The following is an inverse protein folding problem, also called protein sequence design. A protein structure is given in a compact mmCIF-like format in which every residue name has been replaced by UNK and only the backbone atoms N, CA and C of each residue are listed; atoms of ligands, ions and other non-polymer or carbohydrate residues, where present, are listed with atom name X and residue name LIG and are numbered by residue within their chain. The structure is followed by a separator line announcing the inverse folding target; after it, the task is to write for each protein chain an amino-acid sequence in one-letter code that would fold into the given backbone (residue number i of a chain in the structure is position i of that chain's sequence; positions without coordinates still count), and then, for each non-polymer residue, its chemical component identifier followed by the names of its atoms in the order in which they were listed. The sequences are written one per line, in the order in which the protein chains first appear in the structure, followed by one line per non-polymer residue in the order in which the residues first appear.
data_IF_542778282752
#
_entry.id   IF_542778282752
#
_cell.length_a   1.000
_cell.length_b   1.000
_cell.length_c   1.000
_cell.angle_alpha   90.00
_cell.angle_beta   90.00
_cell.angle_gamma   90.00
#
_symmetry.space_group_name_H-M   'P 1'
#
loop_
_entity.id
_entity.type
_entity.pdbx_description
1 polymer ?
#
# COMPACT_ATOMS: atom_id res chain seq x y z
N UNK A 1 22.02 -44.02 -23.39
CA UNK A 1 22.27 -42.75 -22.25
C UNK A 1 21.42 -41.51 -23.10
N UNK A 2 20.55 -41.60 -22.43
CA UNK A 2 19.90 -39.96 -23.56
C UNK A 2 20.80 -38.89 -22.91
N UNK A 3 21.04 -38.16 -23.83
CA UNK A 3 21.23 -36.62 -23.74
C UNK A 3 20.61 -35.98 -22.56
N UNK A 4 21.62 -35.14 -22.05
CA UNK A 4 21.06 -34.34 -20.08
C UNK A 4 20.15 -33.32 -20.73
N UNK A 5 19.06 -33.38 -20.40
CA UNK A 5 18.12 -32.63 -20.57
C UNK A 5 18.09 -31.49 -20.07
N UNK A 6 19.18 -31.00 -19.23
CA UNK A 6 19.62 -29.78 -18.65
C UNK A 6 20.59 -28.45 -19.43
N UNK A 7 20.80 -29.34 -20.77
CA UNK A 7 22.37 -28.62 -21.47
C UNK A 7 20.95 -28.03 -22.47
N UNK A 8 21.03 -26.85 -22.92
CA UNK A 8 20.09 -25.59 -23.33
C UNK A 8 19.16 -26.03 -24.89
N UNK A 9 18.25 -26.25 -24.29
CA UNK A 9 17.43 -26.27 -25.82
C UNK A 9 16.85 -25.17 -26.37
N UNK A 10 16.75 -23.93 -25.31
CA UNK A 10 15.99 -22.83 -25.35
C UNK A 10 17.08 -21.14 -24.90
N UNK A 11 16.89 -20.30 -25.50
CA UNK A 11 18.30 -19.23 -24.95
C UNK A 11 18.51 -18.88 -23.77
N UNK A 12 19.29 -19.18 -23.63
CA UNK A 12 20.33 -19.04 -22.04
C UNK A 12 20.28 -17.70 -21.95
N UNK A 13 20.19 -17.55 -20.80
CA UNK A 13 20.51 -16.00 -19.97
C UNK A 13 21.88 -15.37 -19.83
N UNK A 14 21.86 -14.70 -20.79
CA UNK A 14 23.71 -14.53 -21.08
C UNK A 14 23.77 -12.88 -20.08
N UNK A 15 24.81 -12.63 -19.55
CA UNK A 15 25.17 -11.17 -18.79
C UNK A 15 26.27 -11.10 -18.53
N UNK A 16 26.77 -9.86 -18.89
CA UNK A 16 28.00 -9.25 -19.39
C UNK A 16 28.60 -8.60 -17.59
N UNK A 17 29.65 -9.89 -17.68
CA UNK A 17 30.41 -9.59 -15.93
C UNK A 17 30.86 -7.76 -15.92
N UNK A 18 31.30 -7.29 -16.94
CA UNK A 18 31.48 -5.76 -16.38
C UNK A 18 30.23 -4.84 -16.21
N UNK A 19 28.82 -5.11 -16.70
CA UNK A 19 27.79 -4.40 -16.35
C UNK A 19 27.44 -4.77 -14.52
N UNK A 20 27.46 -6.49 -14.79
CA UNK A 20 27.05 -6.42 -12.93
C UNK A 20 28.14 -6.30 -12.08
N UNK A 21 28.98 -5.62 -12.19
CA UNK A 21 30.29 -5.11 -11.69
C UNK A 21 29.80 -4.14 -11.31
N UNK A 22 29.54 -2.84 -12.84
CA UNK A 22 28.84 -1.28 -12.54
C UNK A 22 27.25 -1.29 -11.64
N UNK A 23 26.80 -2.38 -12.31
CA UNK A 23 25.34 -1.95 -11.46
C UNK A 23 24.89 -2.65 -10.26
N UNK A 24 25.22 -3.81 -10.73
CA UNK A 24 24.75 -5.10 -9.47
C UNK A 24 24.21 -6.43 -10.76
N UNK A 25 24.14 -7.29 -9.86
CA UNK A 25 24.47 -9.00 -10.68
C UNK A 25 22.60 -8.97 -11.15
N UNK A 26 22.06 -8.83 -10.28
CA UNK A 26 20.13 -8.33 -10.43
C UNK A 26 20.07 -7.40 -11.42
N UNK A 27 20.46 -6.96 -11.06
CA UNK A 27 20.35 -5.36 -11.92
C UNK A 27 20.76 -5.53 -13.28
N UNK A 28 22.01 -6.23 -13.54
CA UNK A 28 22.53 -6.31 -14.78
C UNK A 28 21.56 -7.16 -15.71
N UNK A 29 21.55 -8.65 -14.87
CA UNK A 29 20.54 -9.48 -15.23
C UNK A 29 19.18 -9.01 -16.17
N UNK A 30 18.49 -8.26 -15.39
CA UNK A 30 17.26 -7.32 -15.82
C UNK A 30 17.28 -6.51 -17.13
N UNK A 31 18.29 -5.55 -16.89
CA UNK A 31 18.49 -4.56 -18.15
C UNK A 31 19.07 -5.37 -19.65
N UNK A 32 20.00 -6.94 -19.12
CA UNK A 32 20.16 -7.50 -20.19
C UNK A 32 19.20 -8.09 -21.22
N UNK A 33 18.28 -8.55 -20.31
CA UNK A 33 16.70 -8.99 -20.41
C UNK A 33 15.49 -8.26 -21.15
N UNK A 34 15.84 -6.53 -20.66
CA UNK A 34 15.33 -5.49 -21.30
C UNK A 34 15.58 -5.03 -22.26
N UNK A 35 16.84 -4.82 -22.74
CA UNK A 35 17.68 -4.94 -23.99
C UNK A 35 17.29 -6.12 -24.90
N UNK A 36 17.09 -7.01 -24.73
CA UNK A 36 16.91 -8.39 -25.28
C UNK A 36 15.23 -8.22 -26.14
N UNK A 37 14.07 -7.79 -24.82
CA UNK A 37 12.48 -7.54 -25.43
C UNK A 37 12.66 -6.24 -26.44
N UNK A 38 13.70 -5.29 -26.30
CA UNK A 38 13.57 -3.47 -27.00
C UNK A 38 14.16 -4.05 -28.18
N UNK A 39 14.76 -5.13 -28.54
CA UNK A 39 14.91 -5.41 -29.89
C UNK A 39 14.43 -6.58 -30.76
N UNK A 40 13.41 -6.73 -29.59
CA UNK A 40 12.48 -7.92 -30.67
C UNK A 40 11.35 -7.43 -31.23
N UNK A 41 10.44 -8.19 -32.14
CA UNK A 41 9.53 -7.58 -33.03
C UNK A 41 8.55 -7.33 -31.78
N UNK A 42 8.19 -7.13 -30.24
CA UNK A 42 6.98 -6.99 -29.77
C UNK A 42 6.84 -5.43 -29.37
N UNK A 43 8.53 -4.96 -28.98
CA UNK A 43 8.79 -3.72 -28.35
C UNK A 43 8.14 -2.79 -30.04
N UNK A 44 7.20 -1.84 -29.24
CA UNK A 44 6.58 -0.34 -29.92
C UNK A 44 7.33 0.63 -29.72
N UNK A 45 6.96 1.35 -30.69
CA UNK A 45 8.58 2.80 -30.79
C UNK A 45 7.07 3.76 -30.56
N UNK A 46 7.10 4.90 -29.43
CA UNK A 46 6.46 5.66 -29.06
C UNK A 46 7.66 6.69 -28.71
N UNK A 47 6.83 8.01 -29.20
CA UNK A 47 7.81 9.39 -29.25
C UNK A 47 9.04 8.95 -29.75
N UNK A 48 9.68 8.41 -30.65
CA UNK A 48 10.94 7.89 -31.63
C UNK A 48 11.33 7.11 -30.27
N UNK A 49 11.30 6.48 -29.37
CA UNK A 49 11.64 5.66 -28.51
C UNK A 49 11.25 4.23 -28.23
N UNK A 50 11.93 3.08 -28.01
CA UNK A 50 11.05 1.84 -27.95
C UNK A 50 10.80 0.98 -26.63
N UNK A 51 9.76 0.91 -26.32
CA UNK A 51 8.86 0.56 -24.95
C UNK A 51 8.40 -1.34 -25.16
N UNK A 52 8.91 -1.58 -24.23
CA UNK A 52 8.30 -2.78 -23.61
C UNK A 52 6.64 -2.98 -23.02
N UNK A 53 5.83 -3.60 -23.02
CA UNK A 53 4.81 -3.51 -22.03
C UNK A 53 5.07 -5.02 -21.09
N UNK A 54 5.36 -4.76 -20.21
CA UNK A 54 5.49 -6.13 -19.26
C UNK A 54 5.00 -5.82 -17.57
N UNK A 55 4.52 -6.98 -17.05
CA UNK A 55 3.53 -7.52 -15.64
C UNK A 55 4.94 -8.02 -14.55
N UNK A 56 5.10 -7.72 -13.68
CA UNK A 56 5.86 -8.64 -12.65
C UNK A 56 6.13 -9.75 -12.63
N UNK A 57 4.47 -10.16 -12.62
CA UNK A 57 4.24 -11.99 -12.95
C UNK A 57 4.97 -12.39 -14.59
N UNK A 58 4.69 -11.10 -15.47
CA UNK A 58 5.30 -12.10 -16.71
C UNK A 58 6.78 -11.78 -16.65
N UNK A 59 7.55 -10.91 -16.22
CA UNK A 59 8.80 -10.53 -15.88
C UNK A 59 9.39 -12.48 -14.93
N UNK A 60 8.32 -12.51 -14.38
CA UNK A 60 8.73 -14.34 -13.82
C UNK A 60 8.55 -15.22 -14.28
N UNK A 61 7.07 -15.07 -14.95
CA UNK A 61 7.23 -16.28 -15.60
C UNK A 61 7.78 -16.62 -17.20
N UNK A 62 8.31 -15.55 -17.85
CA UNK A 62 8.86 -16.08 -19.00
C UNK A 62 10.39 -15.80 -18.93
N UNK A 63 11.06 -15.19 -18.02
CA UNK A 63 12.11 -14.99 -17.87
C UNK A 63 12.86 -15.12 -16.52
N UNK A 64 12.45 -15.00 -15.09
CA UNK A 64 13.05 -14.96 -13.84
C UNK A 64 12.15 -16.07 -12.73
N UNK A 65 11.96 -17.59 -13.57
CA UNK A 65 11.39 -18.56 -12.89
C UNK A 65 11.55 -18.55 -11.57
N UNK A 66 13.06 -18.38 -10.96
CA UNK A 66 14.00 -18.39 -9.78
C UNK A 66 13.87 -17.22 -8.72
N UNK A 67 13.32 -16.13 -9.28
CA UNK A 67 13.24 -15.06 -8.92
C UNK A 67 11.51 -14.67 -8.08
N UNK A 68 11.32 -14.20 -6.81
CA UNK A 68 10.19 -13.86 -6.13
C UNK A 68 9.91 -12.60 -6.92
N UNK A 69 8.56 -12.18 -6.79
CA UNK A 69 8.03 -10.78 -7.58
C UNK A 69 8.58 -9.85 -6.55
N UNK A 70 8.77 -10.19 -5.24
CA UNK A 70 9.07 -8.83 -4.55
C UNK A 70 11.23 -8.80 -5.47
N UNK A 71 11.57 -9.28 -5.43
CA UNK A 71 13.11 -9.58 -5.96
C UNK A 71 13.15 -8.88 -7.24
N UNK A 72 12.29 -8.95 -8.18
CA UNK A 72 12.21 -8.17 -9.60
C UNK A 72 11.69 -6.90 -9.04
N UNK A 73 10.68 -6.65 -8.71
CA UNK A 73 9.87 -5.37 -8.00
C UNK A 73 11.18 -4.37 -7.19
N UNK A 74 12.11 -5.20 -6.55
CA UNK A 74 13.09 -3.95 -5.85
C UNK A 74 14.19 -4.08 -6.84
N UNK A 75 14.50 -4.78 -7.49
CA UNK A 75 15.69 -4.93 -8.57
C UNK A 75 15.11 -3.71 -9.59
N UNK A 76 14.00 -3.59 -10.38
CA UNK A 76 13.39 -2.70 -11.01
C UNK A 76 13.25 -1.30 -10.90
N UNK A 77 13.03 -1.19 -9.19
CA UNK A 77 12.71 -0.32 -8.36
C UNK A 77 14.53 0.34 -8.28
N UNK A 78 15.53 -0.09 -8.24
CA UNK A 78 16.71 0.18 -8.03
C UNK A 78 16.84 0.65 -9.56
N UNK A 79 17.02 0.23 -10.36
CA UNK A 79 16.67 0.51 -11.55
C UNK A 79 16.25 1.79 -11.82
N UNK A 80 15.12 1.93 -11.90
CA UNK A 80 14.30 3.58 -11.72
C UNK A 80 15.02 4.40 -11.37
N UNK A 81 15.36 3.85 -9.95
CA UNK A 81 15.77 5.12 -9.13
C UNK A 81 17.36 5.51 -9.68
N UNK A 82 17.96 4.94 -10.56
CA UNK A 82 18.87 5.41 -10.60
C UNK A 82 19.03 5.66 -12.18
N UNK A 83 17.78 5.83 -12.79
CA UNK A 83 17.74 6.27 -14.09
C UNK A 83 18.27 5.39 -15.28
N UNK A 84 18.22 4.30 -15.29
CA UNK A 84 18.63 3.11 -15.95
C UNK A 84 17.80 2.95 -17.20
N UNK A 85 16.43 2.59 -16.45
CA UNK A 85 15.41 2.03 -17.04
C UNK A 85 13.88 3.23 -16.88
N UNK A 86 13.72 3.74 -17.48
CA UNK A 86 12.30 4.49 -18.13
C UNK A 86 10.78 3.62 -17.49
N UNK A 87 10.04 4.64 -16.89
CA UNK A 87 8.82 3.58 -16.94
C UNK A 87 7.64 4.88 -17.45
N UNK A 88 6.79 4.30 -18.61
CA UNK A 88 5.84 5.30 -18.67
C UNK A 88 4.30 4.47 -18.77
N UNK A 89 3.35 5.39 -18.82
CA UNK A 89 2.00 4.46 -18.61
C UNK A 89 1.07 4.96 -20.18
N UNK A 90 1.18 3.88 -21.04
CA UNK A 90 0.81 4.06 -22.65
C UNK A 90 -0.48 3.09 -22.00
N UNK A 91 -1.07 2.78 -21.32
CA UNK A 91 -2.08 2.20 -21.02
C UNK A 91 -3.99 3.00 -21.62
N UNK A 92 -5.01 2.21 -22.01
CA UNK A 92 -6.11 2.68 -22.72
C UNK A 92 -6.42 2.97 -21.25
N UNK A 93 -6.60 2.19 -20.21
CA UNK A 93 -7.86 1.88 -19.11
C UNK A 93 -6.57 2.64 -17.75
N UNK A 94 -7.33 3.71 -16.86
CA UNK A 94 -6.65 3.95 -15.93
C UNK A 94 -6.68 3.42 -14.63
N UNK A 95 -7.36 1.72 -14.92
CA UNK A 95 -6.82 1.06 -13.48
C UNK A 95 -5.69 0.29 -14.07
N UNK A 96 -5.23 0.09 -15.28
CA UNK A 96 -4.05 -0.78 -15.69
C UNK A 96 -2.58 -0.17 -15.10
N UNK A 97 -2.11 -0.86 -14.04
CA UNK A 97 -0.78 -0.56 -13.33
C UNK A 97 0.09 -0.53 -14.21
N UNK A 98 -0.22 -1.46 -15.16
CA UNK A 98 1.17 -2.47 -15.89
C UNK A 98 1.94 -0.82 -16.68
N UNK A 99 3.38 -1.42 -16.35
CA UNK A 99 4.57 -0.13 -16.44
C UNK A 99 4.50 -1.02 -18.12
N UNK A 100 5.07 0.03 -18.80
CA UNK A 100 6.13 0.15 -19.98
C UNK A 100 7.39 0.44 -19.50
N UNK A 101 8.05 -0.30 -19.92
CA UNK A 101 9.45 -0.33 -20.02
C UNK A 101 10.34 0.48 -20.82
N UNK A 102 11.19 1.31 -21.06
CA UNK A 102 12.27 1.50 -21.77
C UNK A 102 13.68 1.85 -21.38
N UNK A 103 15.01 1.83 -21.85
CA UNK A 103 16.17 1.25 -21.59
C UNK A 103 16.91 3.12 -22.13
N UNK A 104 17.53 3.28 -21.01
CA UNK A 104 18.01 4.72 -20.95
C UNK A 104 19.56 4.40 -21.76
N UNK A 105 20.14 4.26 -22.29
CA UNK A 105 21.52 3.81 -22.71
C UNK A 105 22.56 5.18 -22.14
N UNK A 106 21.99 6.31 -22.56
CA UNK A 106 23.03 7.20 -22.36
C UNK A 106 23.32 7.84 -20.42
N UNK A 107 22.39 7.04 -19.55
CA UNK A 107 22.33 7.18 -18.70
C UNK A 107 22.83 6.02 -18.22
N UNK A 108 22.90 4.42 -18.74
CA UNK A 108 23.60 3.47 -18.34
C UNK A 108 25.16 3.80 -18.97
N UNK A 109 25.24 4.62 -20.20
CA UNK A 109 26.97 4.81 -20.43
C UNK A 109 27.56 5.62 -19.54
N UNK A 110 26.28 6.45 -19.51
CA UNK A 110 27.25 7.61 -17.88
C UNK A 110 27.72 6.62 -16.67
N UNK A 111 27.03 6.01 -16.28
CA UNK A 111 27.13 4.81 -14.88
C UNK A 111 28.06 4.48 -14.86
N UNK A 112 28.52 3.36 -16.28
CA UNK A 112 29.02 2.75 -16.64
C UNK A 112 30.88 3.06 -16.56
N UNK A 113 30.66 4.54 -17.35
CA UNK A 113 31.64 5.38 -17.34
C UNK A 113 32.57 6.07 -16.11
N UNK A 114 31.76 6.60 -15.41
CA UNK A 114 32.20 6.84 -13.96
C UNK A 114 33.46 6.01 -13.47
N UNK A 115 34.76 6.85 -13.34
CA UNK A 115 35.62 6.40 -12.33
C UNK A 115 35.70 5.78 -11.29
N UNK A 116 35.98 4.54 -11.28
CA UNK A 116 35.56 3.72 -9.99
C UNK A 116 35.88 4.50 -8.79
N UNK A 117 36.30 6.11 -8.76
CA UNK A 117 36.53 6.50 -7.09
C UNK A 117 35.74 5.65 -5.64
N UNK A 118 36.26 4.71 -5.14
CA UNK A 118 36.04 4.50 -4.40
C UNK A 118 35.10 5.07 -3.24
N UNK A 119 33.85 5.48 -3.08
CA UNK A 119 33.26 5.91 -2.46
C UNK A 119 31.14 6.00 -2.95
N UNK A 120 30.70 4.83 -2.28
CA UNK A 120 29.94 4.38 -1.35
C UNK A 120 30.09 3.02 -1.03
N UNK A 121 30.00 3.05 0.29
CA UNK A 121 29.59 1.56 0.55
C UNK A 121 29.51 0.10 -0.31
N UNK A 122 30.32 -0.60 -0.37
CA UNK A 122 29.90 -2.15 -0.48
C UNK A 122 28.86 -1.73 0.42
N UNK A 123 28.06 -2.38 0.36
CA UNK A 123 26.79 -2.90 1.47
C UNK A 123 26.90 -4.16 1.00
N UNK A 124 28.50 -4.77 1.77
CA UNK A 124 28.05 -6.16 2.14
C UNK A 124 27.02 -6.11 2.56
N UNK A 125 25.90 -6.94 2.35
CA UNK A 125 24.58 -7.08 3.48
C UNK A 125 24.93 -7.54 4.87
N UNK A 126 25.06 -6.17 5.58
CA UNK A 126 24.62 -6.05 7.26
C UNK A 126 24.08 -7.41 7.35
N UNK A 127 24.40 -8.76 7.41
CA UNK A 127 23.80 -9.99 8.08
C UNK A 127 24.01 -9.49 9.72
N UNK A 128 23.09 -8.81 9.98
CA UNK A 128 23.57 -8.26 12.10
C UNK A 128 22.34 -7.13 11.66
N UNK A 129 20.92 -7.30 11.14
CA UNK A 129 19.80 -7.03 12.34
C UNK A 129 18.45 -7.40 11.63
N UNK A 130 18.41 -8.55 12.93
CA UNK A 130 16.99 -9.45 12.78
C UNK A 130 15.56 -8.79 12.58
N UNK A 131 15.51 -8.22 11.98
CA UNK A 131 13.92 -6.83 11.64
C UNK A 131 13.55 -6.65 10.77
N UNK A 132 13.72 -7.56 9.58
CA UNK A 132 12.03 -7.73 8.01
C UNK A 132 12.16 -8.96 7.86
N UNK A 133 11.61 -9.63 8.76
CA UNK A 133 10.99 -11.22 8.08
C UNK A 133 9.79 -10.46 8.74
N UNK A 134 8.54 -10.29 8.08
CA UNK A 134 7.15 -10.17 7.91
C UNK A 134 6.29 -10.89 6.74
N UNK A 135 6.71 -11.48 5.83
CA UNK A 135 6.29 -11.50 4.65
C UNK A 135 5.63 -13.00 5.25
N UNK A 136 4.14 -13.37 5.35
CA UNK A 136 3.86 -14.58 5.78
C UNK A 136 3.74 -16.01 4.98
N UNK A 137 4.72 -17.14 5.21
CA UNK A 137 4.38 -17.77 4.82
C UNK A 137 3.81 -18.90 5.66
N UNK A 138 3.33 -19.68 4.83
CA UNK A 138 2.13 -20.75 5.39
C UNK A 138 2.87 -22.29 5.79
N UNK A 139 3.67 -22.08 6.95
CA UNK A 139 4.49 -23.57 7.20
C UNK A 139 3.90 -23.48 8.69
N UNK A 140 2.80 -24.44 9.01
CA UNK A 140 2.21 -24.81 10.34
C UNK A 140 3.18 -24.57 11.76
N UNK A 141 3.29 -23.82 12.61
CA UNK A 141 3.85 -24.02 13.85
C UNK A 141 3.72 -25.39 14.73
N UNK A 142 4.68 -25.60 15.06
CA UNK A 142 5.00 -26.59 16.13
C UNK A 142 5.63 -25.69 17.29
N UNK A 143 4.91 -25.38 18.88
CA UNK A 143 5.05 -24.39 19.61
C UNK A 143 6.35 -25.39 20.62
N UNK A 144 7.33 -24.63 20.81
CA UNK A 144 7.81 -24.41 21.97
C UNK A 144 8.29 -22.94 22.30
N UNK A 145 8.17 -22.53 23.93
CA UNK A 145 8.61 -21.27 24.42
C UNK A 145 10.07 -20.93 24.69
N UNK A 146 10.44 -19.88 24.91
CA UNK A 146 11.22 -19.47 25.80
C UNK A 146 11.57 -17.57 25.75
N UNK A 147 11.24 -16.81 27.02
CA UNK A 147 11.49 -15.56 27.64
C UNK A 147 12.57 -15.32 27.53
N UNK A 148 12.73 -14.07 27.29
CA UNK A 148 13.43 -12.90 28.16
C UNK A 148 13.43 -11.58 27.38
N UNK A 149 13.65 -10.68 28.44
CA UNK A 149 13.75 -9.06 28.44
C UNK A 149 14.93 -9.21 28.14
N UNK A 150 14.67 -7.53 27.54
CA UNK A 150 15.97 -6.47 27.48
C UNK A 150 15.53 -5.24 27.37
N UNK A 151 15.00 -4.16 28.60
CA UNK A 151 14.95 -2.96 28.03
C UNK A 151 16.08 -2.35 27.64
N UNK A 152 16.35 -1.49 26.73
CA UNK A 152 17.30 -0.71 26.60
C UNK A 152 17.10 0.37 25.95
N UNK A 153 16.40 1.42 26.58
CA UNK A 153 16.48 3.12 26.44
C UNK A 153 18.00 3.60 26.31
N UNK A 154 18.29 4.26 25.04
CA UNK A 154 19.38 5.35 24.76
C UNK A 154 19.28 6.34 24.73
N UNK A 155 18.74 7.34 24.58
CA UNK A 155 18.72 8.93 25.01
C UNK A 155 20.27 9.20 24.93
N UNK A 156 20.87 9.92 24.24
CA UNK A 156 22.24 10.21 23.89
C UNK A 156 21.57 11.96 23.41
N UNK A 157 22.20 12.26 24.39
CA UNK A 157 21.81 13.94 25.25
C UNK A 157 23.30 14.39 24.41
N UNK A 158 23.15 15.55 23.55
CA UNK A 158 24.09 15.99 23.26
C UNK A 158 23.52 17.46 23.45
N UNK A 159 24.10 18.22 24.56
CA UNK A 159 24.06 19.49 24.99
C UNK A 159 24.79 20.59 24.28
N UNK A 160 23.97 21.11 23.48
CA UNK A 160 24.83 22.41 24.26
C UNK A 160 23.81 23.59 23.54
N UNK A 161 23.98 24.94 24.16
CA UNK A 161 23.96 26.33 24.37
C UNK A 161 22.40 26.98 24.42
N UNK A 162 22.50 28.17 25.65
CA UNK A 162 21.23 28.41 25.94
C UNK A 162 20.56 29.65 25.21
N UNK A 163 19.10 29.19 24.19
CA UNK A 163 18.63 30.49 24.61
C UNK A 163 16.67 29.76 24.45
N UNK A 164 16.08 29.35 25.03
CA UNK A 164 14.06 29.61 25.09
C UNK A 164 14.12 28.99 26.01
N UNK A 165 13.64 29.30 27.37
CA UNK A 165 12.95 29.18 28.74
C UNK A 165 11.34 29.01 28.64
N UNK A 166 10.87 29.82 27.94
CA UNK A 166 9.69 30.14 27.53
C UNK A 166 9.18 29.32 26.55
N UNK A 167 9.63 28.96 25.10
CA UNK A 167 9.05 27.94 24.97
C UNK A 167 8.79 26.63 24.77
N UNK A 168 9.38 26.17 25.66
CA UNK A 168 9.52 24.37 25.82
C UNK A 168 8.44 24.11 26.77
N UNK A 169 7.37 24.77 27.72
CA UNK A 169 6.54 24.51 28.42
C UNK A 169 5.01 23.90 27.83
N UNK A 170 4.76 24.84 26.98
CA UNK A 170 3.98 24.64 26.09
C UNK A 170 4.07 24.15 24.78
N UNK A 171 5.37 23.22 24.52
CA UNK A 171 5.80 22.46 23.05
C UNK A 171 5.78 20.63 23.97
N UNK A 172 6.11 21.09 25.36
CA UNK A 172 5.83 19.49 25.99
C UNK A 172 4.35 19.44 26.72
N UNK A 173 3.42 20.35 26.20
CA UNK A 173 2.11 20.12 27.09
C UNK A 173 1.29 19.29 25.44
N UNK A 174 1.79 20.05 24.33
CA UNK A 174 1.02 19.70 22.86
C UNK A 174 1.65 18.19 22.38
N UNK A 175 2.89 17.94 22.73
CA UNK A 175 3.50 16.80 22.48
C UNK A 175 2.57 15.66 23.36
N UNK A 176 2.37 15.66 24.84
CA UNK A 176 1.76 14.81 25.78
C UNK A 176 0.40 14.38 25.53
N UNK A 177 -0.42 15.80 24.85
CA UNK A 177 -1.88 15.74 24.27
C UNK A 177 -1.61 14.82 23.34
N UNK A 178 -0.71 14.99 22.00
CA UNK A 178 -1.17 14.41 20.07
C UNK A 178 -0.90 12.96 21.20
N UNK A 179 -0.16 12.44 22.15
CA UNK A 179 0.37 11.13 22.85
C UNK A 179 -0.76 10.43 23.55
N UNK A 180 -1.68 11.24 23.96
CA UNK A 180 -2.89 10.75 24.72
C UNK A 180 -3.75 10.32 23.28
N UNK A 181 -4.35 11.31 22.12
CA UNK A 181 -5.13 11.03 20.84
C UNK A 181 -4.38 9.99 20.34
N UNK A 182 -3.15 9.67 20.14
CA UNK A 182 -2.79 8.62 19.30
C UNK A 182 -3.54 6.98 20.17
N UNK A 183 -3.00 7.03 21.31
CA UNK A 183 -3.22 5.93 22.62
C UNK A 183 -4.77 5.57 22.94
N UNK A 184 -5.53 6.53 22.55
CA UNK A 184 -7.10 6.74 22.59
C UNK A 184 -7.85 6.24 21.25
N UNK A 185 -6.93 6.77 19.57
CA UNK A 185 -7.28 5.68 18.75
C UNK A 185 -6.82 4.64 18.92
N UNK A 186 -5.96 4.02 19.43
CA UNK A 186 -5.09 2.61 18.91
C UNK A 186 -5.81 1.73 19.79
N UNK A 187 -6.45 2.36 21.12
CA UNK A 187 -7.04 1.49 22.21
C UNK A 187 -8.63 1.12 21.88
N UNK A 188 -8.93 2.31 20.87
CA UNK A 188 -10.08 2.11 20.13
C UNK A 188 -10.29 1.07 19.07
N UNK A 189 -9.34 0.71 18.49
CA UNK A 189 -9.05 0.01 17.28
C UNK A 189 -8.82 -1.95 17.99
N UNK A 190 -8.31 -1.58 18.99
CA UNK A 190 -7.67 -3.31 19.93
C UNK A 190 -8.92 -3.38 20.53
N UNK A 191 -10.04 -2.24 21.01
CA UNK A 191 -11.15 -3.02 21.46
C UNK A 191 -12.08 -3.25 20.40
N UNK A 192 -11.97 -2.69 19.19
CA UNK A 192 -13.18 -2.86 18.13
C UNK A 192 -12.47 -4.53 17.81
N UNK A 193 -11.58 -4.88 17.59
CA UNK A 193 -11.02 -5.33 16.66
C UNK A 193 -10.17 -6.83 17.28
N UNK A 194 -10.32 -7.19 18.92
CA UNK A 194 -9.98 -8.05 19.99
C UNK A 194 -8.17 -8.39 19.50
N UNK A 195 -7.87 -7.50 19.31
CA UNK A 195 -6.43 -7.85 18.21
C UNK A 195 -5.56 -6.95 18.96
N UNK A 196 -4.21 -7.79 19.69
CA UNK A 196 -3.46 -7.30 20.46
C UNK A 196 -1.96 -6.29 19.91
N UNK A 197 -2.64 -5.32 19.21
CA UNK A 197 -1.39 -4.43 19.07
C UNK A 197 -0.84 -3.53 20.24
N UNK A 198 0.52 -3.52 20.13
CA UNK A 198 1.56 -2.79 20.66
C UNK A 198 0.95 -1.23 20.84
N UNK A 199 0.84 -1.03 21.88
CA UNK A 199 0.27 0.66 21.97
C UNK A 199 1.38 1.90 21.67
N UNK A 200 2.88 1.46 22.41
CA UNK A 200 3.55 1.73 22.62
C UNK A 200 4.76 1.76 21.14
N UNK A 201 4.59 0.93 20.26
CA UNK A 201 5.16 0.47 19.16
C UNK A 201 5.16 1.90 18.20
N UNK A 202 6.42 2.00 17.74
CA UNK A 202 6.43 3.21 16.40
C UNK A 202 5.62 3.15 15.46
N UNK A 203 5.84 2.03 14.68
CA UNK A 203 4.89 0.88 13.96
C UNK A 203 3.47 1.98 13.73
N UNK A 204 2.90 1.23 14.75
CA UNK A 204 1.65 1.56 15.02
C UNK A 204 1.24 3.15 15.21
N UNK A 205 2.19 3.53 15.67
CA UNK A 205 1.43 5.34 16.30
C UNK A 205 2.10 6.30 15.07
N UNK A 206 2.57 5.77 14.39
CA UNK A 206 3.24 6.65 13.18
C UNK A 206 2.21 7.39 12.24
N UNK A 207 1.56 6.09 11.75
CA UNK A 207 0.47 6.15 10.82
C UNK A 207 -1.02 7.26 11.57
N UNK A 208 -1.44 6.92 13.08
CA UNK A 208 -1.76 7.59 13.36
C UNK A 208 -1.61 8.80 13.68
N UNK A 209 -0.18 9.61 13.99
CA UNK A 209 0.11 10.65 14.62
C UNK A 209 0.40 11.26 13.38
N UNK A 210 0.59 11.10 11.88
CA UNK A 210 0.35 11.30 10.59
C UNK A 210 -0.99 12.62 10.19
N UNK A 211 -2.12 11.73 10.72
CA UNK A 211 -3.40 12.14 10.44
C UNK A 211 -3.76 12.92 11.68
N UNK A 212 -3.46 13.20 12.30
CA UNK A 212 -3.46 13.61 13.76
C UNK A 212 -3.08 15.30 13.35
N UNK A 213 -1.65 14.91 12.65
CA UNK A 213 -0.67 16.23 12.53
C UNK A 213 -1.39 17.11 10.85
N UNK A 214 -2.25 16.65 10.34
CA UNK A 214 -2.98 17.18 8.74
C UNK A 214 -3.94 17.80 9.44
N UNK A 215 -4.08 17.72 10.52
CA UNK A 215 -6.02 18.42 11.15
C UNK A 215 -6.95 17.18 11.31
N UNK A 216 -6.98 16.11 10.93
CA UNK A 216 -7.72 15.17 11.19
C UNK A 216 -8.07 14.84 12.85
N UNK A 217 -9.01 14.93 13.03
CA UNK A 217 -9.49 14.38 14.53
C UNK A 217 -9.47 12.93 14.63
N UNK A 218 -9.85 12.76 16.36
CA UNK A 218 -9.42 11.63 16.82
C UNK A 218 -10.94 11.32 16.40
N UNK A 219 -12.15 11.85 16.30
CA UNK A 219 -13.28 10.81 15.81
C UNK A 219 -13.33 10.96 14.49
N UNK A 220 -12.50 11.44 13.41
CA UNK A 220 -12.35 10.88 12.24
C UNK A 220 -11.76 9.56 12.35
N UNK A 221 -10.69 9.83 13.13
CA UNK A 221 -10.02 8.01 12.82
C UNK A 221 -10.93 7.24 13.34
N UNK A 222 -11.86 7.33 14.76
CA UNK A 222 -13.13 6.32 14.97
C UNK A 222 -13.95 5.48 13.83
N UNK A 223 -14.25 6.84 13.20
CA UNK A 223 -15.50 6.63 12.00
C UNK A 223 -14.58 5.85 11.17
N UNK A 224 -13.72 5.89 10.58
CA UNK A 224 -12.79 5.12 9.58
C UNK A 224 -12.27 3.58 10.15
N UNK A 225 -12.15 3.57 11.44
CA UNK A 225 -12.16 2.23 12.23
C UNK A 225 -13.54 1.39 11.83
N UNK A 226 -15.00 2.20 12.30
CA UNK A 226 -15.78 1.86 12.77
C UNK A 226 -16.29 1.22 11.43
N UNK A 227 -16.31 2.16 10.38
CA UNK A 227 -16.78 1.73 8.55
C UNK A 227 -16.14 0.27 8.10
N UNK A 228 -14.86 0.28 8.40
CA UNK A 228 -14.09 -0.82 8.43
C UNK A 228 -14.19 -2.17 8.41
N UNK A 229 -14.39 -1.59 9.91
CA UNK A 229 -14.48 -2.83 11.18
C UNK A 229 -16.19 -3.49 10.69
N UNK A 230 -17.20 -2.84 9.85
CA UNK A 230 -18.10 -3.10 9.64
C UNK A 230 -18.46 -3.98 8.11
N UNK A 231 -17.26 -2.83 6.89
CA UNK A 231 -16.99 -3.44 5.66
C UNK A 231 -16.40 -4.63 5.21
N UNK A 232 -15.13 -4.72 6.54
CA UNK A 232 -14.16 -6.20 6.46
C UNK A 232 -14.70 -7.18 7.34
N UNK A 233 -15.02 -6.72 8.49
CA UNK A 233 -15.10 -8.20 9.74
C UNK A 233 -15.52 -9.35 9.16
N UNK A 234 -15.65 -10.23 9.70
CA UNK A 234 -15.80 -11.67 9.25
C UNK A 234 -16.27 -11.54 7.63
N UNK A 235 -15.96 -11.07 7.05
CA UNK A 235 -16.19 -10.84 5.26
C UNK A 235 -14.50 -11.63 5.08
N UNK A 236 -14.72 -12.30 3.71
CA UNK A 236 -13.56 -13.59 3.25
C UNK A 236 -13.85 -12.91 1.95
N UNK A 237 -12.90 -11.91 1.12
CA UNK A 237 -12.92 -11.33 -0.17
C UNK A 237 -12.75 -12.36 -1.07
N UNK A 238 -13.06 -12.02 -2.34
CA UNK A 238 -12.51 -12.89 -3.88
C UNK A 238 -11.46 -13.35 -3.86
N UNK A 239 -10.75 -13.17 -3.39
CA UNK A 239 -9.15 -13.72 -3.42
C UNK A 239 -8.61 -14.73 -2.14
N UNK A 240 -9.55 -14.98 -1.38
CA UNK A 240 -9.96 -15.93 -0.79
C UNK A 240 -9.05 -15.32 1.09
N UNK A 241 -8.74 -14.35 1.23
CA UNK A 241 -8.04 -13.79 2.46
C UNK A 241 -8.89 -13.33 3.12
N UNK A 242 -8.56 -13.08 4.20
CA UNK A 242 -10.36 -12.37 5.33
C UNK A 242 -9.47 -11.31 5.67
N UNK A 243 -11.04 -10.27 5.57
CA UNK A 243 -11.28 -8.71 5.98
C UNK A 243 -10.64 -8.85 7.00
N UNK A 244 -10.44 -9.29 8.12
CA UNK A 244 -9.85 -8.77 9.28
C UNK A 244 -8.39 -8.68 9.07
N UNK A 245 -7.92 -9.51 8.31
CA UNK A 245 -6.29 -9.07 7.84
C UNK A 245 -5.70 -7.40 7.48
N UNK A 246 -6.75 -6.82 7.13
CA UNK A 246 -6.73 -5.58 7.02
C UNK A 246 -6.75 -4.39 7.85
N UNK A 247 -7.79 -4.69 9.23
CA UNK A 247 -8.16 -4.08 10.09
C UNK A 247 -6.72 -3.73 10.80
N UNK A 248 -5.72 -3.56 10.34
CA UNK A 248 -4.57 -2.48 11.18
C UNK A 248 -4.36 -1.37 11.21
N UNK A 249 -3.39 -0.73 12.52
CA UNK A 249 -3.23 0.86 12.34
C UNK A 249 -2.56 0.88 10.45
N UNK A 250 -1.99 0.12 10.22
CA UNK A 250 -0.84 0.63 8.76
C UNK A 250 -2.24 0.62 7.47
N UNK A 251 -2.97 -0.14 7.55
CA UNK A 251 -3.70 -0.25 6.37
C UNK A 251 -4.94 1.09 6.54
N UNK A 252 -5.47 0.98 7.82
CA UNK A 252 -6.42 1.92 7.94
C UNK A 252 -6.16 3.62 8.05
N UNK A 253 -4.60 3.72 8.34
CA UNK A 253 -4.11 5.25 8.61
C UNK A 253 -3.40 5.88 7.39
N UNK A 254 -3.08 4.45 6.82
CA UNK A 254 -2.20 4.91 5.09
C UNK A 254 -2.98 6.38 4.57
N UNK A 255 -2.22 7.32 4.14
CA UNK A 255 -2.47 8.08 3.08
C UNK A 255 -3.50 8.63 2.08
N UNK A 256 -3.03 7.92 1.92
CA UNK A 256 -4.08 6.96 0.33
C UNK A 256 -5.07 6.65 0.26
N UNK A 257 -5.53 6.19 1.73
CA UNK A 257 -6.44 5.47 1.92
C UNK A 257 -7.70 6.08 2.78
N UNK A 258 -6.81 6.88 3.84
CA UNK A 258 -7.76 7.56 4.70
C UNK A 258 -8.47 8.21 4.79
N UNK A 259 -8.20 9.08 3.77
CA UNK A 259 -8.99 10.62 2.96
C UNK A 259 -10.26 10.11 2.50
N UNK A 260 -10.03 8.75 1.64
CA UNK A 260 -11.08 7.90 0.68
C UNK A 260 -12.09 7.42 1.56
N UNK A 261 -11.65 6.50 2.62
CA UNK A 261 -12.26 6.16 3.49
C UNK A 261 -13.32 7.32 4.53
N UNK A 262 -12.92 8.50 4.42
CA UNK A 262 -13.42 9.74 5.01
C UNK A 262 -14.56 9.98 3.93
N UNK A 263 -14.37 9.92 2.59
CA UNK A 263 -15.20 10.51 1.39
C UNK A 263 -16.48 9.29 1.73
N UNK A 264 -15.90 8.38 1.74
CA UNK A 264 -17.18 6.49 1.42
C UNK A 264 -17.85 7.18 2.66
N UNK A 265 -17.57 7.42 4.05
CA UNK A 265 -18.42 7.58 4.68
C UNK A 265 -19.22 8.87 4.91
N UNK A 266 -18.89 9.74 4.15
CA UNK A 266 -19.92 11.04 4.26
C UNK A 266 -20.67 10.87 3.16
N UNK A 267 -20.94 9.85 1.96
CA UNK A 267 -21.79 9.97 0.96
C UNK A 267 -22.85 8.77 1.25
N UNK A 268 -22.16 7.59 2.56
CA UNK A 268 -22.80 6.81 3.05
C UNK A 268 -24.38 7.88 3.87
N UNK A 269 -23.48 8.59 4.59
CA UNK A 269 -24.28 9.70 5.82
C UNK A 269 -25.46 10.19 4.19
N UNK A 270 -25.07 10.56 3.25
CA UNK A 270 -26.02 11.54 2.64
C UNK A 270 -27.03 10.75 1.98
N UNK A 271 -26.32 9.35 1.46
CA UNK A 271 -27.75 7.98 0.99
C UNK A 271 -28.96 7.85 2.07
N UNK A 272 -27.70 7.59 3.65
CA UNK A 272 -28.98 7.72 4.42
C UNK A 272 -30.19 8.52 4.99
N UNK A 273 -29.28 9.78 4.96
CA UNK A 273 -30.92 10.91 4.93
C UNK A 273 -31.78 10.79 3.98
N UNK A 274 -31.64 10.75 2.59
CA UNK A 274 -32.58 10.58 1.29
C UNK A 274 -33.11 9.64 1.15
N UNK A 275 -32.62 8.31 1.89
CA UNK A 275 -33.79 7.05 2.06
C UNK A 275 -34.72 7.58 3.39
N UNK A 276 -34.26 7.79 4.58
CA UNK A 276 -34.83 8.60 5.41
C UNK A 276 -36.09 9.02 5.47
N UNK A 277 -36.09 10.28 4.42
CA UNK A 277 -36.94 11.10 4.31
C UNK A 277 -37.82 10.26 3.24
N UNK A 278 -37.52 8.96 2.53
CA UNK A 278 -38.83 8.41 1.78
C UNK A 278 -39.74 7.59 2.48
N UNK A 279 -39.09 6.78 3.80
CA UNK A 279 -39.74 5.51 4.79
C UNK A 279 -40.43 6.45 5.72
N UNK A 280 -40.41 8.16 5.44
CA UNK A 280 -41.55 8.99 6.37
C UNK A 280 -43.02 9.25 5.63
N UNK A 281 -43.14 8.75 4.73
CA UNK A 281 -44.34 9.06 3.90
C UNK A 281 -45.43 7.69 3.91
N UNK A 282 -46.20 7.32 4.80
CA UNK A 282 -47.03 6.32 4.76
C UNK A 282 -48.13 6.42 3.76
N UNK A 283 -47.52 6.10 2.66
CA UNK A 283 -48.33 5.70 1.52
C UNK A 283 -49.85 5.29 1.69
N UNK A 284 -49.55 4.48 2.88
CA UNK A 284 -51.06 3.37 3.87
C UNK A 284 -51.53 4.57 4.43
N UNK A 285 -51.25 5.45 4.93
CA UNK A 285 -52.18 5.96 6.03
C UNK A 285 -53.40 7.06 4.91
N UNK A 286 -52.14 7.57 3.30
CA UNK A 286 -52.90 8.63 2.52
C UNK A 286 -53.89 7.69 1.73
N UNK A 287 -54.10 6.39 1.03
CA UNK A 287 -55.29 5.37 0.99
C UNK A 287 -55.79 5.52 1.74
N UNK A 288 -56.07 4.98 2.78
CA UNK A 288 -56.89 5.03 3.87
C UNK A 288 -57.96 6.88 4.41
N UNK A 289 -57.30 7.56 4.19
CA UNK A 289 -58.21 8.58 4.37
C UNK A 289 -58.96 9.39 3.14
N UNK A 290 -57.82 8.82 2.15
CA UNK A 290 -59.06 8.77 0.15
C UNK A 290 -60.28 7.87 0.42
N UNK A 291 -59.85 6.40 0.61
CA UNK A 291 -61.17 5.90 0.79
C UNK A 291 -61.55 6.07 2.05
N UNK A 292 -61.70 6.54 2.71
CA UNK A 292 -62.79 7.12 3.52
C UNK A 292 -63.44 8.19 3.19
N UNK A 293 -62.99 9.29 2.55
CA UNK A 293 -63.59 10.53 1.52
C UNK A 293 -64.49 9.75 0.51
N UNK A 294 -63.74 8.96 -0.49
CA UNK A 294 -64.92 8.30 -1.72
C UNK A 294 -65.87 7.65 -0.55
N UNK A 295 -66.32 7.03 -0.03
CA UNK A 295 -67.40 6.56 1.19
C UNK A 295 -68.34 7.50 1.29
N UNK A 296 -68.32 8.81 1.21
CA UNK A 296 -69.42 9.70 1.28
C UNK A 296 -69.50 10.58 0.53
N UNK A 297 -69.35 10.43 -1.09
CA UNK A 297 -69.97 10.94 -1.85
C UNK A 297 -71.52 10.26 -2.68
N UNK A 298 -72.55 11.01 -2.01
CA UNK A 298 -74.04 10.87 -2.43
C UNK A 298 -74.01 11.08 -4.05
N UNK A 299 -74.42 10.23 -4.84
CA UNK A 299 -74.92 10.22 -6.00
C UNK A 299 -76.08 11.36 -6.41
N UNK A 300 -76.70 12.33 -5.24
CA UNK A 300 -77.60 13.11 -5.71
C UNK A 300 -76.88 14.68 -6.35
N UNK A 301 -75.57 14.67 -6.65
CA UNK A 301 -74.78 16.07 -6.96
C UNK A 301 -74.68 16.10 -8.41
N UNK A 302 -75.14 14.85 -9.57
CA UNK A 302 -74.41 15.31 -10.84
C UNK A 302 -75.88 16.12 -11.35
N UNK A 303 -75.16 17.03 -12.55
CA UNK A 303 -76.25 17.58 -13.04
C UNK A 303 -76.33 17.08 -14.87
N UNK A 304 -77.68 16.76 -15.05
CA UNK A 304 -77.34 15.90 -16.30
C UNK A 304 -77.11 16.08 -17.41
#
# INVERSE_FOLDING_TARGET
MGEPSWLFAKHPIVVNPELATGIGLNEAIIVQQLNYWLNSKSAKTIDGKKWIYNTYENWQKDNFPFWSISTIRRTIGSLKKSEIILTGNFNKKGFDNTHWYSLDEENLNRVMSRPSVQNEQTMCSKRADGSVQNEQTNTRDYTDNTTETTNNNSTVVHKDDQQKKSSAKSSKKKVENLTQKIDEVLNYLIAKTGKDFKVKAQSNRKFISSRLKEGYTVDDCKKVIDKKYSDWHGVRFSTGTIGDNYLTPITLFRPSNFSRYLTEISNSDVNKKTNKEKDGFDLEEMAAETASQMATFDDSDLPF
#
